data_IF_619028179536
#
_entry.id   IF_619028179536
#
_cell.length_a   1.000
_cell.length_b   1.000
_cell.length_c   1.000
_cell.angle_alpha   90.00
_cell.angle_beta   90.00
_cell.angle_gamma   90.00
#
_symmetry.space_group_name_H-M   'P 1'
#
loop_
_entity.id
_entity.type
_entity.pdbx_description
1 polymer ?
#
# COMPACT_ATOMS: atom_id res chain seq x y z
N UNK A 1 -30.42 35.78 63.43
CA UNK A 1 -29.53 35.05 62.92
C UNK A 1 -30.07 34.06 61.62
N UNK A 2 -30.04 33.96 60.93
CA UNK A 2 -28.66 33.45 60.26
C UNK A 2 -28.19 32.14 59.92
N UNK A 3 -28.58 31.31 58.95
CA UNK A 3 -28.09 30.05 57.31
C UNK A 3 -28.92 29.53 57.22
N UNK A 4 -29.39 29.90 55.61
CA UNK A 4 -28.97 29.79 54.22
C UNK A 4 -29.33 27.97 53.90
N UNK A 5 -29.95 28.17 52.72
CA UNK A 5 -30.33 26.64 52.58
C UNK A 5 -29.35 26.21 51.82
N UNK A 6 -29.01 24.94 51.07
CA UNK A 6 -28.50 24.39 50.56
C UNK A 6 -29.35 22.73 50.15
N UNK A 7 -30.26 23.38 48.68
CA UNK A 7 -30.42 22.51 47.79
C UNK A 7 -29.27 21.99 47.45
N UNK A 8 -28.76 20.31 47.76
CA UNK A 8 -27.83 19.95 46.46
C UNK A 8 -28.60 19.06 45.64
N UNK A 9 -29.09 19.20 44.65
CA UNK A 9 -29.44 18.42 43.60
C UNK A 9 -28.60 17.53 43.20
N UNK A 10 -28.12 16.17 43.06
CA UNK A 10 -27.35 15.18 42.68
C UNK A 10 -27.43 15.51 40.91
N UNK A 11 -27.08 16.15 40.42
CA UNK A 11 -26.89 16.18 38.68
C UNK A 11 -26.35 14.86 38.50
N UNK A 12 -26.94 13.77 38.14
CA UNK A 12 -26.17 12.98 37.56
C UNK A 12 -25.68 13.11 36.13
N UNK A 13 -24.83 13.84 35.78
CA UNK A 13 -24.39 14.04 34.35
C UNK A 13 -23.29 12.77 34.01
N UNK A 14 -24.19 12.15 32.78
CA UNK A 14 -23.61 11.07 31.59
C UNK A 14 -21.93 11.34 31.57
N UNK A 15 -21.56 10.21 32.23
CA UNK A 15 -20.42 9.35 31.40
C UNK A 15 -20.58 8.31 31.11
N UNK A 16 -21.64 7.63 30.16
CA UNK A 16 -21.59 6.20 29.98
C UNK A 16 -20.07 6.33 29.05
N UNK A 17 -19.70 5.57 29.70
CA UNK A 17 -18.09 4.91 28.90
C UNK A 17 -18.72 5.26 27.25
N UNK A 18 -17.96 5.76 26.16
CA UNK A 18 -17.65 5.82 25.22
C UNK A 18 -16.41 4.50 25.23
N UNK A 19 -17.12 3.60 24.86
CA UNK A 19 -16.15 2.46 24.39
C UNK A 19 -15.48 2.83 23.53
N UNK A 20 -14.42 3.85 23.05
CA UNK A 20 -13.37 3.85 21.96
C UNK A 20 -13.25 2.09 21.64
N UNK A 21 -14.10 1.47 20.76
CA UNK A 21 -13.94 0.97 19.53
C UNK A 21 -13.03 1.61 18.53
N UNK A 22 -12.35 1.24 18.59
CA UNK A 22 -10.96 1.44 17.83
C UNK A 22 -11.97 0.55 16.77
N UNK A 23 -12.98 1.18 16.14
CA UNK A 23 -13.09 1.13 14.52
C UNK A 23 -11.92 1.45 14.22
N UNK A 24 -10.74 0.72 14.28
CA UNK A 24 -10.11 0.42 12.72
C UNK A 24 -11.07 1.02 11.66
N UNK A 25 -11.28 1.92 11.37
CA UNK A 25 -12.09 1.91 9.95
C UNK A 25 -11.41 0.89 8.88
N UNK A 26 -12.06 0.01 9.31
CA UNK A 26 -12.19 -0.54 7.76
C UNK A 26 -12.55 0.30 6.78
N UNK A 27 -12.22 1.56 6.29
CA UNK A 27 -12.13 1.59 4.93
C UNK A 27 -11.51 0.55 4.15
N UNK A 28 -12.67 -0.05 3.95
CA UNK A 28 -12.50 -0.76 2.38
C UNK A 28 -12.05 0.23 1.18
N UNK A 29 -10.89 0.04 1.26
CA UNK A 29 -10.15 1.10 0.30
C UNK A 29 -10.57 0.05 -0.80
N UNK A 30 -11.66 0.33 -1.30
CA UNK A 30 -12.03 -0.19 -2.94
C UNK A 30 -11.26 0.78 -3.95
N UNK A 31 -10.02 0.47 -3.70
CA UNK A 31 -8.82 1.19 -4.27
C UNK A 31 -9.17 0.45 -5.88
N UNK A 32 -9.48 1.21 -7.07
CA UNK A 32 -9.27 0.16 -7.62
C UNK A 32 -7.55 0.76 -8.64
N UNK A 33 -7.03 -0.41 -8.06
CA UNK A 33 -5.88 -0.22 -8.11
C UNK A 33 -5.92 -0.94 -10.36
N UNK A 34 -6.81 -0.50 -11.04
CA UNK A 34 -6.52 -1.20 -12.40
C UNK A 34 -6.48 -0.13 -12.97
N UNK A 35 -5.64 -0.99 -14.33
CA UNK A 35 -5.17 0.26 -14.83
C UNK A 35 -3.40 -0.02 -15.27
N UNK A 36 -3.15 1.16 -16.14
CA UNK A 36 -1.89 1.33 -16.31
C UNK A 36 -1.10 2.30 -15.65
N UNK A 37 0.26 1.98 -15.58
CA UNK A 37 1.38 2.95 -14.01
C UNK A 37 2.75 3.09 -14.82
N UNK A 38 2.67 4.24 -15.52
CA UNK A 38 4.01 4.67 -15.96
C UNK A 38 5.00 5.26 -15.00
N UNK A 39 6.45 4.56 -14.89
CA UNK A 39 7.18 4.72 -13.75
C UNK A 39 7.48 6.23 -13.46
N UNK A 40 7.86 6.96 -12.68
CA UNK A 40 8.16 8.45 -12.13
C UNK A 40 9.69 8.80 -12.05
N UNK A 41 10.36 7.68 -12.44
CA UNK A 41 11.76 7.70 -11.61
C UNK A 41 12.34 7.90 -10.22
N UNK A 42 10.99 8.37 -9.37
CA UNK A 42 11.33 8.65 -8.41
C UNK A 42 11.35 7.31 -7.30
N UNK A 43 12.69 6.99 -6.38
CA UNK A 43 12.29 6.01 -5.56
C UNK A 43 12.65 6.18 -4.01
N UNK A 44 12.21 5.39 -3.33
CA UNK A 44 13.12 5.53 -1.52
C UNK A 44 13.43 4.15 -1.39
N UNK A 45 14.47 3.67 -0.67
CA UNK A 45 15.22 2.61 0.04
C UNK A 45 15.06 2.59 1.43
N UNK A 46 13.94 1.31 1.33
CA UNK A 46 14.01 1.04 3.64
C UNK A 46 15.19 0.99 3.86
N UNK A 47 15.59 2.24 4.80
CA UNK A 47 16.24 1.57 5.85
C UNK A 47 16.53 0.87 6.85
N UNK A 48 17.69 0.51 7.38
CA UNK A 48 17.62 -0.81 8.45
C UNK A 48 16.29 -0.60 9.68
N UNK A 49 16.36 0.75 9.96
CA UNK A 49 15.41 0.86 10.90
C UNK A 49 13.79 0.66 10.65
N UNK A 50 13.73 0.13 9.12
CA UNK A 50 12.24 -0.05 8.78
C UNK A 50 11.80 1.22 8.07
N UNK A 51 12.56 2.51 8.49
CA UNK A 51 11.88 3.69 7.89
C UNK A 51 11.86 3.72 6.38
N UNK A 52 11.26 4.83 5.34
CA UNK A 52 11.77 5.32 4.27
C UNK A 52 12.96 6.38 4.16
N UNK A 53 14.12 6.58 3.42
CA UNK A 53 14.59 7.80 3.48
C UNK A 53 14.19 8.74 2.19
N UNK A 54 14.71 9.55 1.61
CA UNK A 54 13.82 10.83 1.02
C UNK A 54 13.55 10.32 -0.09
N UNK A 55 13.05 10.80 -0.93
CA UNK A 55 12.56 10.73 -2.33
C UNK A 55 14.09 11.25 -3.30
N UNK A 56 14.24 10.27 -4.02
CA UNK A 56 15.52 10.34 -5.12
C UNK A 56 15.08 10.26 -6.36
N UNK A 57 15.71 10.73 -7.35
CA UNK A 57 15.36 10.16 -8.92
C UNK A 57 16.54 8.97 -9.20
N UNK A 58 16.01 7.91 -9.71
CA UNK A 58 16.98 7.05 -10.63
C UNK A 58 17.13 7.36 -11.48
N UNK A 59 18.51 7.02 -12.73
CA UNK A 59 18.93 7.21 -13.63
C UNK A 59 19.04 5.64 -14.39
N UNK A 60 17.47 5.47 -14.83
CA UNK A 60 17.36 4.46 -16.57
C UNK A 60 18.55 3.25 -16.57
N UNK A 61 19.21 3.30 -15.94
CA UNK A 61 20.41 1.72 -16.21
C UNK A 61 19.29 0.23 -15.75
N UNK A 62 18.68 0.95 -14.65
CA UNK A 62 17.04 0.07 -14.26
C UNK A 62 15.63 0.36 -14.47
N UNK A 63 15.68 0.40 -15.71
CA UNK A 63 14.48 1.21 -16.37
C UNK A 63 13.57 -0.09 -15.01
N UNK A 64 12.34 0.85 -13.99
CA UNK A 64 11.17 0.53 -13.86
C UNK A 64 10.10 0.02 -15.21
N UNK A 65 9.44 -0.87 -14.99
CA UNK A 65 8.87 -0.99 -16.13
C UNK A 65 7.42 -0.73 -16.32
N UNK A 66 6.37 -0.25 -16.83
CA UNK A 66 5.62 0.27 -16.93
C UNK A 66 4.15 -1.41 -16.50
N UNK A 67 3.93 -0.80 -15.31
CA UNK A 67 2.61 -1.73 -14.80
C UNK A 67 1.23 -1.59 -15.29
N UNK A 68 0.95 -2.76 -15.78
CA UNK A 68 -0.56 -3.02 -16.02
C UNK A 68 -1.21 -3.86 -14.99
N UNK A 69 -2.40 -3.56 -14.12
CA UNK A 69 -3.24 -4.03 -13.38
C UNK A 69 -4.90 -4.17 -14.07
N UNK A 70 -5.20 -5.40 -14.94
CA UNK A 70 -6.10 -5.56 -15.45
C UNK A 70 -7.75 -5.79 -14.46
N UNK A 71 -8.91 -5.29 -14.76
CA UNK A 71 -9.56 -5.93 -14.47
C UNK A 71 -10.12 -7.20 -13.83
N UNK A 72 -9.58 -8.41 -14.74
CA UNK A 72 -9.75 -10.01 -14.92
C UNK A 72 -8.27 -10.82 -13.88
N UNK A 73 -7.76 -9.93 -13.41
CA UNK A 73 -6.98 -9.78 -12.54
C UNK A 73 -5.27 -10.36 -13.03
N UNK A 74 -5.16 -10.02 -14.30
CA UNK A 74 -3.69 -9.81 -14.61
C UNK A 74 -2.69 -9.02 -14.02
N UNK A 75 -1.83 -9.27 -13.91
CA UNK A 75 -0.69 -8.75 -13.93
C UNK A 75 0.43 -8.61 -15.06
N UNK A 76 0.61 -7.37 -15.30
CA UNK A 76 1.27 -7.51 -17.09
C UNK A 76 2.71 -6.26 -16.86
N UNK A 77 4.02 -6.46 -17.17
CA UNK A 77 4.98 -5.44 -17.50
C UNK A 77 5.38 -4.98 -18.68
N UNK A 78 5.08 -3.65 -19.23
CA UNK A 78 5.66 -3.08 -20.56
C UNK A 78 4.26 -4.35 -21.18
N UNK A 79 3.24 -4.56 -21.34
CA UNK A 79 2.02 -5.00 -22.03
C UNK A 79 2.34 -6.86 -22.33
N UNK A 80 3.54 -7.20 -21.21
CA UNK A 80 3.52 -8.56 -21.32
C UNK A 80 3.32 -9.07 -20.02
N UNK A 81 3.32 -10.71 -19.75
CA UNK A 81 2.64 -11.15 -19.04
C UNK A 81 4.28 -11.38 -17.98
N UNK A 82 4.02 -10.73 -16.32
CA UNK A 82 4.66 -10.18 -16.15
C UNK A 82 5.58 -10.93 -15.13
N UNK A 83 5.38 -12.53 -14.86
CA UNK A 83 5.48 -13.60 -14.13
C UNK A 83 7.45 -13.88 -14.13
N UNK A 84 7.98 -13.37 -13.71
CA UNK A 84 9.67 -13.35 -13.76
C UNK A 84 10.03 -14.42 -12.22
N UNK A 85 11.43 -14.86 -12.14
CA UNK A 85 11.91 -15.77 -10.87
C UNK A 85 11.70 -15.12 -9.80
N UNK A 86 11.81 -13.59 -9.61
CA UNK A 86 11.69 -13.40 -8.27
C UNK A 86 10.85 -12.85 -7.59
N UNK A 87 10.36 -11.45 -8.50
CA UNK A 87 9.23 -10.96 -8.05
C UNK A 87 8.26 -10.84 -8.63
N UNK A 88 6.80 -10.90 -8.04
CA UNK A 88 5.41 -10.86 -8.88
C UNK A 88 5.16 -11.79 -10.36
N UNK A 89 3.45 -12.31 -9.89
CA UNK A 89 3.94 -13.77 -11.36
C UNK A 89 2.33 -12.91 -12.16
N UNK A 90 2.09 -13.48 -13.09
CA UNK A 90 1.37 -13.07 -13.70
C UNK A 90 -0.44 -12.71 -13.59
N UNK A 91 -0.84 -13.24 -12.15
CA UNK A 91 -1.92 -13.10 -11.66
C UNK A 91 -1.66 -12.33 -10.44
N UNK A 92 -2.74 -11.37 -9.98
CA UNK A 92 -2.79 -10.60 -8.78
C UNK A 92 -4.02 -10.11 -8.56
N UNK A 93 -4.11 -10.64 -7.04
CA UNK A 93 -5.24 -9.99 -6.16
C UNK A 93 -4.77 -8.94 -5.27
N UNK A 94 -5.93 -7.96 -4.65
CA UNK A 94 -5.52 -6.85 -3.68
C UNK A 94 -6.46 -6.99 -2.48
N UNK A 95 -6.19 -7.29 -1.18
CA UNK A 95 -7.20 -7.40 0.01
C UNK A 95 -5.93 -6.16 0.50
N UNK A 96 -6.88 -5.17 1.19
CA UNK A 96 -7.26 -4.07 2.22
C UNK A 96 -5.78 -2.52 1.45
N UNK A 97 -4.56 -3.31 1.40
CA UNK A 97 -3.52 -2.66 1.26
C UNK A 97 -2.28 -3.55 0.58
N UNK A 98 -2.68 -4.68 0.35
CA UNK A 98 -1.52 -5.96 -0.01
C UNK A 98 -2.03 -6.23 -1.59
N UNK A 99 -0.88 -6.42 -2.52
CA UNK A 99 -1.18 -6.89 -3.71
C UNK A 99 -0.63 -8.42 -3.60
N UNK A 100 -1.07 -9.53 -3.50
CA UNK A 100 -0.50 -10.95 -3.37
C UNK A 100 -0.86 -11.24 -5.12
N UNK A 101 0.38 -11.99 -5.45
CA UNK A 101 0.70 -12.21 -6.81
C UNK A 101 0.68 -14.35 -6.82
N UNK A 102 0.18 -14.37 -7.59
CA UNK A 102 0.02 -16.13 -8.44
C UNK A 102 0.50 -16.12 -9.72
N UNK A 103 0.81 -17.56 -9.92
CA UNK A 103 1.47 -17.72 -11.46
C UNK A 103 2.84 -17.41 -10.99
N UNK A 104 3.72 -17.50 -10.79
CA UNK A 104 5.16 -16.88 -10.77
C UNK A 104 5.91 -18.04 -11.57
N UNK A 105 7.21 -17.49 -12.08
CA UNK A 105 8.03 -18.14 -12.52
C UNK A 105 9.01 -19.16 -11.98
N UNK A 106 9.09 -20.66 -11.85
CA UNK A 106 9.81 -21.05 -11.03
C UNK A 106 11.08 -21.58 -12.15
N UNK A 107 12.42 -20.62 -10.82
CA UNK A 107 13.77 -20.82 -11.26
C UNK A 107 14.68 -21.15 -10.18
N UNK A 108 15.13 -22.26 -10.54
CA UNK A 108 16.05 -23.33 -9.09
C UNK A 108 17.15 -22.27 -9.49
N UNK A 109 17.60 -21.88 -10.35
CA UNK A 109 19.06 -21.40 -11.04
C UNK A 109 19.09 -19.89 -10.57
N UNK A 110 17.66 -19.15 -10.09
CA UNK A 110 18.23 -17.68 -9.99
C UNK A 110 18.33 -17.59 -8.31
N UNK A 111 19.28 -16.38 -8.60
CA UNK A 111 19.55 -16.45 -6.81
C UNK A 111 18.51 -14.71 -7.05
N UNK A 112 17.62 -14.89 -6.40
CA UNK A 112 16.84 -13.83 -5.57
C UNK A 112 16.95 -12.96 -4.49
N UNK A 113 16.61 -12.21 -4.18
CA UNK A 113 17.03 -11.29 -2.90
C UNK A 113 15.31 -11.45 -1.90
N UNK A 114 15.78 -12.38 -0.72
CA UNK A 114 14.34 -12.14 -0.18
C UNK A 114 13.93 -11.25 0.20
N UNK A 115 12.35 -11.26 -0.46
CA UNK A 115 11.68 -10.37 -0.72
C UNK A 115 10.14 -11.19 -0.51
N UNK A 116 9.36 -10.26 0.68
CA UNK A 116 7.98 -10.47 0.26
C UNK A 116 7.02 -11.01 -0.68
N UNK A 117 6.55 -12.19 -0.84
CA UNK A 117 5.65 -12.89 -1.91
C UNK A 117 4.33 -11.61 -2.33
N UNK A 118 4.48 -10.24 -1.44
CA UNK A 118 3.76 -9.13 -1.86
C UNK A 118 4.27 -7.48 -1.45
N UNK A 119 3.12 -7.35 -2.46
CA UNK A 119 3.81 -5.85 -2.94
C UNK A 119 2.63 -4.68 -1.67
N UNK A 120 2.89 -3.82 -1.25
CA UNK A 120 2.37 -3.00 -0.40
C UNK A 120 1.65 -1.71 -0.77
N UNK A 121 0.94 -1.30 -1.02
CA UNK A 121 -0.23 -0.13 -1.72
C UNK A 121 -0.13 1.10 -0.43
N UNK A 122 1.31 1.45 -0.59
CA UNK A 122 1.50 3.07 0.77
C UNK A 122 0.53 3.88 0.00
N UNK A 123 0.03 4.11 -1.15
CA UNK A 123 -0.36 5.49 -1.53
C UNK A 123 -1.21 5.08 -2.66
N UNK A 124 -2.43 5.77 -2.69
CA UNK A 124 -3.12 6.31 -4.25
C UNK A 124 -4.30 7.24 -3.87
N UNK A 125 -3.71 8.44 -4.67
CA UNK A 125 -4.09 9.71 -5.29
C UNK A 125 -4.13 9.96 -6.39
N UNK A 126 -6.02 10.15 -6.83
CA UNK A 126 -5.43 10.68 -8.22
C UNK A 126 -5.38 9.88 -9.18
N UNK A 127 -3.91 10.11 -10.32
CA UNK A 127 -3.21 9.18 -10.85
C UNK A 127 -2.21 9.45 -10.30
N UNK A 128 -1.59 9.01 -8.81
CA UNK A 128 -0.56 8.87 -8.73
C UNK A 128 -0.57 7.09 -7.75
N UNK A 129 0.13 6.38 -7.85
CA UNK A 129 0.16 5.16 -7.13
C UNK A 129 1.58 5.41 -6.38
N UNK A 130 1.99 4.97 -5.48
CA UNK A 130 2.81 4.74 -4.05
C UNK A 130 3.19 3.44 -3.74
N UNK A 131 3.78 2.01 -4.84
CA UNK A 131 4.37 0.76 -4.17
C UNK A 131 5.27 0.85 -3.27
N UNK A 132 5.17 -0.24 -2.87
CA UNK A 132 6.40 -0.55 -1.22
C UNK A 132 6.19 -1.80 -2.18
N UNK A 133 7.81 -2.36 -2.23
CA UNK A 133 7.85 -3.22 -3.14
C UNK A 133 9.73 -3.61 -2.79
N UNK A 134 9.58 -5.28 -2.28
CA UNK A 134 10.77 -5.50 -1.59
C UNK A 134 11.34 -4.22 -0.35
N UNK A 135 12.57 -3.69 -1.14
CA UNK A 135 13.20 -2.61 0.49
C UNK A 135 12.98 -1.39 -0.66
N UNK A 136 12.07 -1.08 -1.11
CA UNK A 136 11.99 0.26 -2.00
C UNK A 136 10.61 0.54 -1.99
N UNK A 137 10.11 1.83 -1.90
CA UNK A 137 9.00 2.31 -2.59
C UNK A 137 9.35 3.37 -3.58
N UNK A 138 8.66 2.70 -4.56
CA UNK A 138 8.33 3.50 -6.40
C UNK A 138 6.98 4.17 -6.78
N UNK A 139 7.56 5.21 -7.42
CA UNK A 139 6.34 6.30 -7.72
C UNK A 139 5.60 5.92 -8.93
N UNK A 140 4.56 6.00 -9.18
CA UNK A 140 3.93 5.51 -10.82
C UNK A 140 2.87 6.76 -10.76
N UNK A 141 2.59 7.20 -12.28
CA UNK A 141 1.98 7.97 -12.82
C UNK A 141 0.55 7.06 -13.55
N UNK A 142 -0.69 7.57 -13.19
CA UNK A 142 -1.64 6.86 -14.20
C UNK A 142 -1.68 6.91 -15.71
N UNK A 143 -0.82 6.32 -16.90
CA UNK A 143 -1.56 6.28 -18.16
C UNK A 143 -2.93 6.36 -18.92
N UNK A 144 -3.22 7.61 -19.11
CA UNK A 144 -4.53 7.41 -20.04
C UNK A 144 -4.71 6.53 -20.83
#
# INVERSE_FOLDING_TARGET
MKAIAIFFSILLVACTSKEDSLLLSESSLNVSIVGKWAPTYFTQTKNADGTFGEWHRINTFVALPVYEFTSDGQFLTDGKPAANCCFAGNKYSVAVNKISFTETKNCPEALCMACPSSWTISEIKGDTLILEECMARNKFVKTK
#
